data_IF_847095113890
#
_entry.id   IF_847095113890
#
_cell.length_a   1.000
_cell.length_b   1.000
_cell.length_c   1.000
_cell.angle_alpha   90.00
_cell.angle_beta   90.00
_cell.angle_gamma   90.00
#
_symmetry.space_group_name_H-M   'P 1'
#
loop_
_entity.id
_entity.type
_entity.pdbx_description
1 polymer ?
#
# COMPACT_ATOMS: atom_id res chain seq x y z
N UNK A 1 5.39 -5.85 27.48
CA UNK A 1 4.12 -4.34 27.60
C UNK A 1 3.01 -4.17 27.27
N UNK A 2 2.22 -4.38 28.37
CA UNK A 2 0.78 -5.23 28.17
C UNK A 2 -0.34 -4.93 27.59
N UNK A 3 -1.26 -5.52 27.68
CA UNK A 3 -2.87 -5.82 26.64
C UNK A 3 -2.82 -4.54 27.09
N UNK A 4 -2.64 -3.40 28.32
CA UNK A 4 -3.59 -1.87 28.57
C UNK A 4 -3.22 -1.21 27.86
N UNK A 5 -2.00 -1.11 27.22
CA UNK A 5 -1.69 -0.33 25.92
C UNK A 5 -1.72 -0.21 24.87
N UNK A 6 -2.50 -1.36 24.31
CA UNK A 6 -2.93 -1.99 23.23
C UNK A 6 -4.39 -1.13 22.91
N UNK A 7 -5.34 -1.52 24.30
CA UNK A 7 -6.56 -0.91 24.29
C UNK A 7 -6.51 0.69 24.25
N UNK A 8 -6.04 0.99 24.97
CA UNK A 8 -5.63 2.56 24.97
C UNK A 8 -5.50 3.26 23.47
N UNK A 9 -4.35 2.46 22.72
CA UNK A 9 -4.06 2.73 21.61
C UNK A 9 -5.27 2.62 20.41
N UNK A 10 -6.19 1.82 20.55
CA UNK A 10 -7.28 1.65 20.08
C UNK A 10 -8.37 2.37 20.27
N UNK A 11 -8.51 2.90 21.74
CA UNK A 11 -9.32 3.93 21.88
C UNK A 11 -8.81 5.21 21.55
N UNK A 12 -8.04 5.52 21.35
CA UNK A 12 -7.46 6.68 21.07
C UNK A 12 -7.38 7.11 19.48
N UNK A 13 -7.36 5.88 18.68
CA UNK A 13 -7.90 5.47 17.50
C UNK A 13 -9.63 5.97 16.91
N UNK A 14 -9.88 4.92 17.51
CA UNK A 14 -11.36 5.11 17.68
C UNK A 14 -11.85 6.76 17.85
N UNK A 15 -11.39 7.65 18.90
CA UNK A 15 -11.74 8.42 19.16
C UNK A 15 -11.01 9.48 17.94
N UNK A 16 -10.14 9.35 17.24
CA UNK A 16 -9.22 10.42 16.61
C UNK A 16 -9.99 10.07 15.09
N UNK A 17 -10.35 8.67 14.72
CA UNK A 17 -10.80 7.93 13.69
C UNK A 17 -12.52 8.75 13.53
N UNK A 18 -12.98 9.36 12.61
CA UNK A 18 -14.72 9.16 12.86
C UNK A 18 -15.30 8.39 11.82
N UNK A 19 -15.07 7.12 12.42
CA UNK A 19 -15.82 5.91 12.39
C UNK A 19 -17.47 6.14 11.65
N UNK A 20 -17.54 5.32 10.88
CA UNK A 20 -18.72 4.97 10.77
C UNK A 20 -19.80 4.88 11.45
N UNK A 21 -21.43 5.43 11.47
CA UNK A 21 -22.25 5.14 12.42
C UNK A 21 -22.21 3.81 12.49
N UNK A 22 -22.32 2.97 11.27
CA UNK A 22 -22.54 1.48 11.26
C UNK A 22 -21.80 0.63 11.69
N UNK A 23 -20.27 0.93 11.88
CA UNK A 23 -19.30 0.08 12.74
C UNK A 23 -19.38 0.05 14.15
N UNK A 24 -20.59 0.88 14.81
CA UNK A 24 -21.32 0.90 15.87
C UNK A 24 -22.71 0.56 16.13
N UNK A 25 -23.26 -0.48 14.82
CA UNK A 25 -24.46 -0.81 15.00
C UNK A 25 -25.36 -0.02 15.00
N UNK A 26 -25.20 0.82 14.82
CA UNK A 26 -26.41 2.36 14.29
C UNK A 26 -26.12 2.41 12.63
N UNK A 27 -27.09 2.80 12.11
CA UNK A 27 -27.37 3.06 11.05
C UNK A 27 -26.88 4.29 10.28
N UNK A 28 -26.42 4.02 9.05
CA UNK A 28 -25.08 4.89 8.16
C UNK A 28 -26.90 6.52 8.03
N UNK A 29 -25.70 7.60 7.98
CA UNK A 29 -26.39 9.23 8.10
C UNK A 29 -27.22 8.83 6.76
N UNK A 30 -28.25 9.83 6.59
CA UNK A 30 -29.26 10.03 5.51
C UNK A 30 -28.46 10.49 4.19
N UNK A 31 -28.40 9.69 3.00
CA UNK A 31 -27.70 10.02 1.91
C UNK A 31 -25.98 9.72 2.03
N UNK A 32 -26.23 8.96 3.43
CA UNK A 32 -24.62 8.37 3.18
C UNK A 32 -24.46 7.02 2.38
N UNK A 33 -23.32 6.28 1.75
CA UNK A 33 -23.32 5.43 1.17
C UNK A 33 -21.95 4.97 1.64
N UNK A 34 -22.54 3.57 2.19
CA UNK A 34 -21.20 3.28 2.84
C UNK A 34 -19.94 2.56 1.77
N UNK A 35 -18.38 2.91 1.83
CA UNK A 35 -17.50 2.26 1.30
C UNK A 35 -17.04 1.26 1.66
N UNK A 36 -16.43 -0.18 1.20
CA UNK A 36 -15.67 -0.78 1.68
C UNK A 36 -14.28 -1.04 1.34
N UNK A 37 -13.88 -1.35 1.58
CA UNK A 37 -11.76 -1.27 1.28
C UNK A 37 -11.30 -2.56 1.35
N UNK A 38 -10.89 -3.13 0.47
CA UNK A 38 -10.52 -4.71 0.24
C UNK A 38 -8.56 -4.23 -0.12
N UNK A 39 -7.72 -5.22 0.17
CA UNK A 39 -6.21 -5.07 -0.06
C UNK A 39 -6.55 -6.50 -1.28
N UNK A 40 -5.82 -7.91 -0.19
CA UNK A 40 -5.68 -9.11 -0.47
C UNK A 40 -6.96 -9.52 0.01
N UNK A 41 -7.74 -10.46 -0.43
CA UNK A 41 -9.05 -10.89 -0.18
C UNK A 41 -8.87 -12.87 -0.62
N UNK A 42 -9.36 -13.30 0.61
CA UNK A 42 -9.32 -14.69 0.19
C UNK A 42 -11.07 -15.27 -0.34
N UNK A 43 -11.18 -16.41 -0.90
CA UNK A 43 -12.30 -16.85 -1.28
C UNK A 43 -13.41 -16.90 -0.71
N UNK A 44 -13.49 -17.43 0.82
CA UNK A 44 -14.18 -17.60 1.34
C UNK A 44 -14.66 -16.30 2.17
N UNK A 45 -14.07 -15.43 2.76
CA UNK A 45 -14.00 -14.22 3.37
C UNK A 45 -14.62 -13.28 2.13
N UNK A 46 -14.60 -13.00 1.31
CA UNK A 46 -15.38 -12.26 0.13
C UNK A 46 -16.51 -12.76 -0.13
N UNK A 47 -16.80 -14.07 0.00
CA UNK A 47 -17.66 -14.23 -0.84
C UNK A 47 -18.88 -14.47 0.40
N UNK A 48 -18.58 -14.53 1.62
CA UNK A 48 -19.11 -14.78 2.73
C UNK A 48 -20.02 -12.94 2.86
N UNK A 49 -18.44 -11.71 2.61
CA UNK A 49 -18.99 -10.22 2.27
C UNK A 49 -20.41 -10.02 1.35
N UNK A 50 -20.04 -10.65 0.43
CA UNK A 50 -20.99 -10.44 -1.09
C UNK A 50 -22.64 -11.43 -0.74
N UNK A 51 -22.24 -12.56 -0.42
CA UNK A 51 -23.22 -13.29 0.57
C UNK A 51 -24.60 -12.33 1.07
N UNK A 52 -23.50 -11.98 2.43
CA UNK A 52 -24.15 -11.05 3.51
C UNK A 52 -25.22 -10.24 2.57
N UNK A 53 -23.92 -8.86 1.89
CA UNK A 53 -24.32 -7.68 1.19
C UNK A 53 -25.85 -8.15 0.11
N UNK A 54 -25.69 -9.35 -0.67
CA UNK A 54 -27.16 -9.66 -1.44
C UNK A 54 -27.87 -9.98 -0.61
N UNK A 55 -27.68 -10.94 0.52
CA UNK A 55 -29.29 -11.89 0.80
C UNK A 55 -29.55 -10.49 2.03
N UNK A 56 -29.32 -9.17 2.24
CA UNK A 56 -29.85 -8.17 2.91
C UNK A 56 -29.67 -7.11 1.78
N UNK A 57 -30.25 -7.32 0.46
CA UNK A 57 -30.78 -6.77 -0.51
C UNK A 57 -30.06 -5.32 -0.60
N UNK A 58 -28.79 -4.95 -0.15
CA UNK A 58 -27.32 -4.05 -0.95
C UNK A 58 -27.15 -4.14 -2.26
N UNK A 59 -27.15 -3.33 -3.01
CA UNK A 59 -26.64 -3.15 -4.49
C UNK A 59 -25.05 -2.96 -4.37
N UNK A 60 -24.12 -3.38 -4.85
CA UNK A 60 -22.25 -2.30 -5.51
C UNK A 60 -22.77 -1.42 -6.43
N UNK A 61 -22.47 -0.62 -5.83
CA UNK A 61 -22.55 0.81 -6.94
C UNK A 61 -21.46 0.61 -8.13
N UNK A 62 -21.49 1.10 -9.23
CA UNK A 62 -20.37 1.32 -10.35
C UNK A 62 -20.12 2.92 -9.18
N UNK A 63 -19.15 3.45 -10.35
CA UNK A 63 -18.36 4.60 -9.75
C UNK A 63 -18.89 5.74 -9.98
N UNK A 64 -19.68 5.76 -11.39
CA UNK A 64 -20.48 6.45 -11.61
C UNK A 64 -21.81 7.20 -11.19
N UNK A 65 -22.43 5.74 -10.82
CA UNK A 65 -23.62 6.14 -9.92
C UNK A 65 -23.05 6.63 -8.84
N UNK A 66 -22.39 6.19 -7.70
CA UNK A 66 -21.54 6.58 -7.12
C UNK A 66 -21.28 8.09 -7.20
N UNK A 67 -20.41 8.55 -7.24
CA UNK A 67 -20.52 10.07 -8.04
C UNK A 67 -21.64 10.99 -8.33
N UNK A 68 -22.65 10.61 -9.58
CA UNK A 68 -23.35 11.36 -9.56
C UNK A 68 -24.64 11.35 -8.09
N UNK A 69 -25.16 10.28 -7.26
CA UNK A 69 -25.52 10.50 -6.03
C UNK A 69 -24.69 11.28 -4.52
N UNK A 70 -23.68 11.09 -4.93
CA UNK A 70 -23.00 12.42 -4.04
C UNK A 70 -22.76 13.70 -4.15
N UNK A 71 -22.90 13.85 -5.84
CA UNK A 71 -22.96 15.29 -6.59
C UNK A 71 -24.58 16.07 -5.82
N UNK A 72 -25.66 15.29 -6.76
CA UNK A 72 -26.96 15.52 -6.62
C UNK A 72 -27.40 15.37 -5.11
N UNK A 73 -27.17 15.05 -3.99
CA UNK A 73 -27.02 14.34 -2.54
C UNK A 73 -28.37 13.16 -2.36
N UNK A 74 -28.38 12.70 -3.60
CA UNK A 74 -29.44 11.48 -3.61
C UNK A 74 -28.83 10.76 -2.65
N UNK A 75 -30.04 9.96 -2.12
CA UNK A 75 -30.21 8.80 -1.50
C UNK A 75 -30.39 7.75 -1.80
N UNK A 76 -29.13 6.33 -2.15
CA UNK A 76 -29.30 5.33 -2.92
C UNK A 76 -30.19 4.28 -1.71
N UNK A 77 -30.93 3.80 -1.81
CA UNK A 77 -31.49 2.98 -0.47
C UNK A 77 -30.49 1.69 -0.65
N UNK A 78 -29.76 0.90 0.40
CA UNK A 78 -29.06 0.08 0.67
C UNK A 78 -27.93 0.04 -0.75
N UNK A 79 -27.75 1.23 -1.26
CA UNK A 79 -26.48 1.44 -1.77
C UNK A 79 -25.02 1.12 -1.01
N UNK A 80 -23.99 0.81 -1.68
CA UNK A 80 -23.07 0.32 -1.24
C UNK A 80 -21.66 0.42 -2.14
N UNK A 81 -20.45 0.75 -2.21
CA UNK A 81 -19.43 1.15 -3.10
C UNK A 81 -18.23 -0.02 -2.24
N UNK A 82 -17.82 -0.97 -3.43
CA UNK A 82 -17.15 -1.93 -3.40
C UNK A 82 -15.67 -1.51 -3.77
N UNK A 83 -14.39 -1.18 -3.09
CA UNK A 83 -13.16 -0.92 -3.19
C UNK A 83 -12.34 -1.59 -3.07
N UNK A 84 -11.41 -1.97 -4.22
CA UNK A 84 -10.03 -2.97 -3.70
C UNK A 84 -8.81 -2.11 -4.49
N UNK A 85 -7.59 -1.91 -3.38
CA UNK A 85 -6.17 -1.04 -3.53
C UNK A 85 -5.35 -2.54 -3.80
N UNK A 86 -4.42 -1.74 -4.71
CA UNK A 86 -3.19 -2.78 -5.01
C UNK A 86 -3.41 -3.22 -6.30
N UNK A 87 -4.08 -3.80 -7.06
CA UNK A 87 -4.58 -4.05 -8.06
C UNK A 87 -3.62 -5.87 -8.02
N UNK A 88 -3.64 -6.43 -6.82
CA UNK A 88 -3.01 -8.29 -6.36
C UNK A 88 -3.90 -9.06 -7.23
N UNK A 89 -2.86 -9.82 -7.12
CA UNK A 89 -3.30 -10.67 -8.38
C UNK A 89 -4.67 -11.81 -7.18
N UNK A 90 -4.69 -11.81 -6.55
CA UNK A 90 -6.23 -12.68 -5.62
C UNK A 90 -7.83 -11.32 -6.10
N UNK A 91 -7.24 -10.10 -6.39
CA UNK A 91 -8.08 -9.71 -7.02
C UNK A 91 -8.86 -10.33 -8.16
N UNK A 92 -8.04 -10.65 -9.54
CA UNK A 92 -8.21 -11.73 -10.28
C UNK A 92 -8.44 -12.63 -10.26
N UNK A 93 -8.10 -13.19 -9.46
CA UNK A 93 -7.97 -14.95 -9.32
C UNK A 93 -9.46 -15.04 -8.52
N UNK A 94 -9.96 -13.94 -7.53
CA UNK A 94 -10.67 -14.55 -6.46
C UNK A 94 -11.91 -13.21 -6.62
N UNK A 95 -11.59 -11.80 -7.00
CA UNK A 95 -12.67 -11.23 -6.47
C UNK A 95 -13.41 -10.91 -7.64
N UNK A 96 -13.01 -10.73 -8.75
CA UNK A 96 -13.44 -10.48 -10.50
C UNK A 96 -14.40 -11.65 -10.72
N UNK A 97 -14.10 -13.23 -10.58
CA UNK A 97 -15.51 -14.10 -10.83
C UNK A 97 -16.72 -14.20 -9.97
N UNK A 98 -15.79 -13.67 -8.76
CA UNK A 98 -17.24 -13.12 -7.33
C UNK A 98 -18.49 -12.53 -7.74
N UNK A 99 -17.25 -11.15 -7.98
CA UNK A 99 -18.25 -10.14 -8.05
C UNK A 99 -19.07 -10.11 -9.51
N UNK A 100 -18.72 -11.07 -10.63
CA UNK A 100 -19.12 -11.34 -11.77
C UNK A 100 -20.83 -12.16 -11.11
N UNK A 101 -20.57 -13.90 -9.98
CA UNK A 101 -21.49 -14.22 -9.79
C UNK A 101 -22.37 -13.55 -8.73
N UNK A 102 -22.14 -12.50 -8.19
CA UNK A 102 -23.03 -11.77 -7.40
C UNK A 102 -23.60 -10.62 -7.92
N UNK A 103 -23.47 -10.19 -9.21
CA UNK A 103 -23.69 -9.50 -9.77
C UNK A 103 -23.66 -7.86 -9.31
N UNK A 104 -22.76 -7.63 -8.90
CA UNK A 104 -21.85 -6.55 -7.88
C UNK A 104 -20.90 -6.17 -8.54
N UNK A 105 -21.09 -4.25 -8.40
CA UNK A 105 -19.41 -3.80 -9.35
C UNK A 105 -18.52 -3.01 -8.16
N UNK A 106 -17.84 -2.80 -8.99
CA UNK A 106 -16.25 -2.23 -7.70
C UNK A 106 -15.50 -1.62 -8.34
N UNK A 107 -14.79 -0.50 -7.84
CA UNK A 107 -13.86 0.29 -8.19
C UNK A 107 -12.63 -0.57 -7.51
N UNK A 108 -11.39 -0.72 -9.00
CA UNK A 108 -9.96 -1.20 -8.01
C UNK A 108 -9.08 -0.33 -8.79
N UNK A 109 -8.23 0.26 -7.65
CA UNK A 109 -7.31 1.36 -7.77
C UNK A 109 -5.90 0.92 -8.00
N UNK A 110 -5.31 0.81 -8.96
CA UNK A 110 -4.16 0.01 -9.26
C UNK A 110 -2.68 0.81 -8.99
N UNK A 111 -1.83 0.84 -8.40
CA UNK A 111 -0.46 1.27 -8.46
C UNK A 111 0.24 1.09 -10.20
N UNK A 112 0.44 2.07 -10.58
CA UNK A 112 0.92 1.90 -11.81
C UNK A 112 2.46 0.97 -11.86
N UNK A 113 3.24 1.42 -11.29
CA UNK A 113 4.76 0.65 -10.79
C UNK A 113 4.66 -0.91 -10.92
N UNK A 114 3.83 -1.35 -10.03
CA UNK A 114 3.76 -2.83 -9.41
C UNK A 114 3.39 -3.38 -10.79
N UNK A 115 2.93 -3.07 -11.41
CA UNK A 115 1.71 -3.80 -12.65
C UNK A 115 2.78 -4.78 -13.36
N UNK A 116 2.51 -6.07 -13.30
CA UNK A 116 3.44 -6.61 -14.12
C UNK A 116 3.56 -5.89 -15.69
N UNK A 117 4.46 -6.15 -16.49
CA UNK A 117 4.85 -5.80 -17.67
C UNK A 117 5.19 -7.61 -18.31
N UNK A 118 4.17 -7.83 -19.75
CA UNK A 118 4.26 -9.26 -19.78
C UNK A 118 5.69 -9.88 -20.44
N UNK A 119 6.60 -8.77 -20.74
CA UNK A 119 8.11 -10.02 -20.32
C UNK A 119 9.05 -9.70 -19.14
N UNK A 120 8.36 -9.44 -18.08
CA UNK A 120 9.20 -9.60 -17.10
C UNK A 120 8.48 -10.94 -15.63
N UNK A 121 9.40 -11.81 -15.79
CA UNK A 121 9.04 -12.70 -14.79
C UNK A 121 10.07 -12.97 -13.13
N UNK A 122 10.15 -11.70 -13.17
CA UNK A 122 10.45 -11.24 -11.54
C UNK A 122 9.20 -12.01 -10.46
N UNK A 123 9.84 -12.90 -9.72
CA UNK A 123 8.71 -13.18 -8.37
C UNK A 123 8.04 -12.16 -7.77
N UNK A 124 8.55 -10.82 -7.75
CA UNK A 124 7.60 -9.95 -6.98
C UNK A 124 6.85 -9.15 -7.72
N UNK A 125 6.29 -9.58 -8.88
CA UNK A 125 5.95 -8.96 -10.15
C UNK A 125 4.19 -10.04 -9.96
N UNK A 126 4.61 -11.19 -9.84
CA UNK A 126 3.25 -12.63 -9.27
C UNK A 126 2.66 -11.92 -8.47
N UNK A 127 3.03 -11.02 -7.55
CA UNK A 127 1.76 -10.50 -6.78
C UNK A 127 0.51 -9.46 -6.93
N UNK A 128 0.98 -8.91 -7.96
CA UNK A 128 0.40 -7.71 -8.88
C UNK A 128 -0.19 -8.75 -10.35
N UNK A 129 -1.53 -8.13 -10.75
CA UNK A 129 -1.84 -8.28 -11.76
C UNK A 129 -1.25 -7.33 -12.87
N UNK A 130 -0.92 -7.64 -14.33
CA UNK A 130 -0.78 -7.56 -15.10
C UNK A 130 -1.42 -6.28 -16.08
N UNK A 131 -0.89 -5.46 -16.56
CA UNK A 131 -2.04 -4.80 -17.21
C UNK A 131 -2.52 -5.38 -18.21
N UNK A 132 -3.14 -6.28 -18.84
CA UNK A 132 -3.61 -7.18 -19.44
C UNK A 132 -4.85 -7.59 -18.70
N UNK A 133 -4.77 -8.17 -17.71
CA UNK A 133 -5.53 -8.28 -16.54
C UNK A 133 -6.31 -7.05 -16.11
N UNK A 134 -5.54 -6.43 -16.02
CA UNK A 134 -6.55 -4.68 -15.70
C UNK A 134 -7.62 -4.47 -16.92
N UNK A 135 -6.98 -4.47 -18.34
CA UNK A 135 -7.99 -3.91 -19.08
C UNK A 135 -8.68 -4.79 -19.23
N UNK A 136 -8.94 -6.30 -19.04
CA UNK A 136 -9.97 -7.33 -19.00
C UNK A 136 -10.42 -7.19 -17.69
N UNK A 137 -10.29 -6.76 -16.95
CA UNK A 137 -11.24 -5.56 -15.90
C UNK A 137 -12.14 -5.09 -16.20
N UNK A 138 -11.34 -4.10 -16.79
CA UNK A 138 -12.04 -2.68 -17.29
C UNK A 138 -13.18 -2.92 -18.13
N UNK A 139 -12.79 -3.63 -19.29
CA UNK A 139 -13.58 -4.04 -20.13
C UNK A 139 -14.82 -5.23 -20.30
N UNK A 140 -14.83 -5.59 -18.44
CA UNK A 140 -15.69 -6.68 -17.94
C UNK A 140 -17.16 -5.78 -17.38
N UNK A 141 -17.36 -4.41 -17.67
CA UNK A 141 -18.52 -3.39 -17.08
C UNK A 141 -18.72 -3.75 -15.68
N UNK A 142 -17.86 -4.68 -15.07
CA UNK A 142 -18.41 -5.12 -13.69
C UNK A 142 -17.33 -3.97 -12.58
N UNK A 143 -15.91 -3.84 -13.13
CA UNK A 143 -15.04 -3.13 -12.53
C UNK A 143 -14.22 -2.08 -13.33
N UNK A 144 -15.10 -0.61 -11.87
CA UNK A 144 -14.31 0.56 -12.75
C UNK A 144 -12.71 0.71 -12.17
N UNK A 145 -11.60 0.59 -13.45
CA UNK A 145 -10.64 1.14 -12.90
C UNK A 145 -10.11 2.20 -12.96
N UNK A 146 -9.28 2.69 -11.22
CA UNK A 146 -8.58 3.98 -11.27
C UNK A 146 -7.26 3.87 -10.84
N UNK A 147 -6.51 4.88 -10.37
CA UNK A 147 -5.56 4.83 -10.25
C UNK A 147 -4.75 5.01 -8.86
N UNK A 148 -3.93 4.14 -8.21
CA UNK A 148 -3.27 3.97 -6.99
C UNK A 148 -2.20 5.33 -6.58
N UNK A 149 -2.16 6.12 -7.74
CA UNK A 149 -0.19 6.84 -7.70
C UNK A 149 0.33 5.73 -8.66
N UNK A 150 1.94 6.01 -8.74
CA UNK A 150 2.79 5.39 -9.19
C UNK A 150 3.29 4.33 -8.67
N UNK A 151 4.16 4.71 -7.44
CA UNK A 151 4.47 3.68 -6.16
C UNK A 151 4.32 2.84 -5.54
N UNK A 152 2.97 3.73 -4.59
CA UNK A 152 2.28 3.99 -3.33
C UNK A 152 3.03 3.47 -2.46
N UNK A 153 4.27 4.32 -2.40
CA UNK A 153 5.23 4.29 -1.23
C UNK A 153 5.49 5.03 -0.48
N UNK A 154 6.26 4.67 0.98
CA UNK A 154 6.76 4.92 1.91
C UNK A 154 7.69 5.39 2.01
N UNK A 155 7.63 7.13 2.17
CA UNK A 155 9.71 7.64 2.14
C UNK A 155 9.85 8.03 4.12
N UNK A 156 11.13 7.94 4.65
CA UNK A 156 11.43 8.04 5.39
C UNK A 156 11.21 9.71 5.67
N UNK A 157 11.11 9.86 6.77
CA UNK A 157 10.63 11.13 7.37
C UNK A 157 11.27 11.99 8.54
N UNK A 158 12.56 10.92 9.36
CA UNK A 158 13.07 11.37 10.42
C UNK A 158 14.25 10.28 10.11
N UNK A 159 15.62 10.64 10.55
CA UNK A 159 17.07 9.47 10.62
C UNK A 159 16.34 8.43 12.21
N UNK A 160 15.29 8.47 12.38
CA UNK A 160 15.51 7.08 13.37
C UNK A 160 14.91 6.07 12.80
N UNK A 161 16.11 5.35 13.37
CA UNK A 161 15.81 3.85 13.05
C UNK A 161 14.66 2.85 13.73
N UNK A 162 13.78 2.34 13.25
CA UNK A 162 12.69 1.11 13.89
C UNK A 162 13.36 0.08 14.01
N UNK A 163 13.76 -0.48 13.04
CA UNK A 163 14.48 -1.75 13.00
C UNK A 163 15.70 -1.57 11.98
N UNK A 164 15.91 -3.20 11.33
CA UNK A 164 16.80 -3.71 10.60
C UNK A 164 15.94 -4.52 9.27
N UNK A 165 16.19 -4.58 8.16
CA UNK A 165 15.82 -5.49 7.58
C UNK A 165 16.67 -7.01 7.82
N UNK A 166 15.76 -7.60 8.71
CA UNK A 166 16.16 -9.41 9.26
C UNK A 166 14.84 -10.08 8.93
N UNK A 167 15.43 -11.62 8.76
CA UNK A 167 14.61 -12.90 8.42
C UNK A 167 12.86 -12.69 9.10
N UNK A 168 12.90 -12.17 10.46
CA UNK A 168 11.94 -12.40 10.61
C UNK A 168 10.54 -11.35 10.36
N UNK A 169 11.52 -9.84 9.89
CA UNK A 169 11.06 -8.59 9.40
C UNK A 169 10.55 -9.37 8.11
N UNK A 170 11.27 -9.51 7.05
CA UNK A 170 10.75 -10.14 5.71
C UNK A 170 9.65 -11.11 5.55
N UNK A 171 10.10 -11.52 6.89
CA UNK A 171 8.64 -12.82 6.55
C UNK A 171 7.36 -12.71 6.87
N UNK A 172 7.32 -11.22 7.53
CA UNK A 172 6.15 -10.16 8.33
C UNK A 172 5.48 -9.39 7.37
N UNK A 173 6.42 -8.59 6.86
CA UNK A 173 5.67 -7.12 6.09
C UNK A 173 5.91 -7.32 5.23
N UNK A 174 4.53 -6.75 4.58
CA UNK A 174 4.33 -6.93 2.91
C UNK A 174 5.01 -5.96 2.19
N UNK A 175 5.17 -5.97 0.79
CA UNK A 175 5.98 -5.16 -0.22
C UNK A 175 5.99 -3.83 0.09
N UNK A 176 4.60 -3.30 0.51
CA UNK A 176 4.78 -1.88 0.47
C UNK A 176 4.81 -1.30 2.24
N UNK A 177 5.23 -2.24 3.00
CA UNK A 177 5.89 -1.45 4.30
C UNK A 177 7.28 -1.26 4.44
N UNK A 178 7.70 -1.38 3.43
CA UNK A 178 8.90 -0.98 3.35
C UNK A 178 9.29 0.74 2.58
N UNK A 179 9.83 1.13 3.51
CA UNK A 179 10.33 2.33 2.67
C UNK A 179 10.82 2.58 1.59
N UNK A 180 10.78 2.78 0.55
CA UNK A 180 11.50 3.40 -0.35
C UNK A 180 12.97 4.48 0.03
N UNK A 181 14.24 3.52 -0.88
CA UNK A 181 15.15 3.94 -0.13
C UNK A 181 15.80 4.44 -1.62
N UNK A 182 17.09 5.54 -0.80
CA UNK A 182 17.95 6.16 -2.10
C UNK A 182 19.32 5.61 -1.59
N UNK A 183 19.60 4.68 -2.05
CA UNK A 183 21.18 4.43 -2.14
C UNK A 183 22.41 4.70 -2.87
N UNK A 184 22.89 5.97 -2.44
CA UNK A 184 23.64 6.44 -3.59
C UNK A 184 22.75 7.00 -4.42
N UNK A 185 23.04 6.66 -5.84
CA UNK A 185 21.92 7.48 -6.97
C UNK A 185 21.18 6.40 -7.18
N UNK A 186 20.88 4.90 -6.88
CA UNK A 186 19.66 3.82 -6.88
C UNK A 186 18.45 4.17 -6.22
N UNK A 187 17.67 4.21 -6.52
CA UNK A 187 16.05 4.18 -5.69
C UNK A 187 15.83 2.49 -5.70
N UNK A 188 15.72 2.24 -4.56
CA UNK A 188 15.25 0.85 -4.29
C UNK A 188 13.66 0.80 -3.57
N UNK A 189 13.04 -0.19 -4.20
CA UNK A 189 11.39 0.11 -3.87
C UNK A 189 11.38 -1.57 -3.42
N UNK A 190 10.76 -1.77 -2.44
CA UNK A 190 10.18 -3.15 -2.25
C UNK A 190 10.74 -3.83 -0.91
N UNK A 191 11.10 -5.24 -1.19
CA UNK A 191 11.82 -5.77 0.28
C UNK A 191 13.24 -5.77 0.01
N UNK A 192 13.62 -5.31 0.96
CA UNK A 192 15.40 -4.75 1.16
C UNK A 192 16.42 -5.42 1.82
N UNK A 193 17.71 -5.87 1.39
CA UNK A 193 18.94 -6.88 1.65
C UNK A 193 18.71 -6.98 2.92
N UNK A 194 19.21 -7.74 3.52
CA UNK A 194 19.46 -8.14 5.00
C UNK A 194 20.39 -7.01 5.85
N UNK A 195 19.98 -6.67 6.76
CA UNK A 195 21.18 -5.86 7.48
C UNK A 195 20.83 -3.64 6.72
N UNK A 196 19.88 -3.81 5.87
CA UNK A 196 19.32 -2.18 5.44
C UNK A 196 18.53 -1.58 6.81
N UNK A 197 18.87 -0.65 6.66
CA UNK A 197 17.99 0.03 8.08
C UNK A 197 16.87 0.32 7.22
N UNK A 198 15.75 0.33 8.53
CA UNK A 198 14.37 1.07 8.39
C UNK A 198 14.45 2.68 8.93
N UNK A 199 14.24 3.31 8.22
CA UNK A 199 13.79 4.38 9.01
C UNK A 199 12.62 4.68 9.91
N UNK A 200 11.79 5.61 10.74
CA UNK A 200 10.82 6.17 10.24
C UNK A 200 9.75 6.49 9.14
N UNK A 201 8.99 6.01 8.79
CA UNK A 201 8.48 6.69 7.43
C UNK A 201 6.64 6.90 7.85
N UNK A 202 6.53 7.21 6.61
CA UNK A 202 4.94 7.72 6.10
C UNK A 202 4.69 7.63 4.52
N UNK A 203 3.51 7.77 4.47
CA UNK A 203 3.19 7.48 3.07
C UNK A 203 3.36 8.40 2.10
N UNK A 204 3.92 8.27 1.30
CA UNK A 204 4.45 9.78 0.75
C UNK A 204 3.60 11.05 -0.16
N UNK A 205 2.34 10.58 -0.50
CA UNK A 205 1.49 11.56 -0.52
C UNK A 205 0.76 12.36 0.54
N UNK A 206 1.17 11.94 1.55
CA UNK A 206 0.65 12.46 3.36
C UNK A 206 1.75 12.92 4.05
N UNK A 207 2.98 12.82 3.70
CA UNK A 207 4.21 13.01 4.19
C UNK A 207 4.74 14.38 3.99
N UNK A 208 5.12 15.13 5.30
CA UNK A 208 5.48 16.95 5.19
C UNK A 208 6.52 16.69 5.46
N UNK A 209 7.69 15.88 4.92
CA UNK A 209 8.81 15.97 5.06
C UNK A 209 9.70 14.51 4.44
N UNK A 210 11.08 14.86 3.92
CA UNK A 210 11.41 13.26 3.65
C UNK A 210 13.19 13.57 3.53
N UNK A 211 13.18 12.59 4.85
CA UNK A 211 14.69 12.34 5.07
C UNK A 211 15.77 11.42 4.16
N UNK A 212 16.25 11.84 3.09
CA UNK A 212 17.58 10.97 2.51
C UNK A 212 18.68 10.28 3.57
N UNK A 213 19.09 9.16 3.48
CA UNK A 213 20.27 8.75 3.78
C UNK A 213 21.65 9.09 2.74
N UNK A 214 22.37 8.90 3.27
CA UNK A 214 23.61 9.37 2.12
C UNK A 214 23.82 7.97 1.44
N UNK A 215 23.23 6.80 1.97
CA UNK A 215 23.38 5.57 1.49
C UNK A 215 24.68 4.48 2.14
N UNK A 216 25.81 5.42 3.28
CA UNK A 216 26.92 4.81 3.73
C UNK A 216 26.83 3.99 4.47
N UNK A 217 26.15 4.29 5.22
CA UNK A 217 25.05 3.73 6.89
C UNK A 217 24.57 2.44 6.56
N UNK A 218 24.17 2.65 5.51
CA UNK A 218 22.92 1.14 4.95
C UNK A 218 24.29 0.37 4.12
N UNK A 219 25.21 1.02 2.94
CA UNK A 219 26.01 -0.39 2.73
C UNK A 219 26.68 -1.14 3.72
N UNK A 220 27.19 -0.27 4.72
CA UNK A 220 28.17 -1.00 6.20
C UNK A 220 27.24 -1.78 6.63
N UNK A 221 26.54 -1.61 6.86
CA UNK A 221 25.38 -2.42 7.64
C UNK A 221 25.18 -3.64 7.06
N UNK A 222 24.21 -3.76 5.40
CA UNK A 222 24.56 -4.74 4.43
C UNK A 222 26.23 -5.76 4.42
N UNK A 223 26.74 -5.26 4.58
CA UNK A 223 28.69 -5.36 3.81
C UNK A 223 28.52 -6.42 5.51
N UNK A 224 28.56 -6.01 6.92
CA UNK A 224 28.46 -6.69 7.67
C UNK A 224 27.53 -8.11 7.89
N UNK A 225 26.46 -8.14 7.23
CA UNK A 225 25.62 -8.62 7.15
C UNK A 225 26.11 -9.86 6.63
N UNK A 226 26.14 -10.02 5.14
CA UNK A 226 26.93 -10.74 4.40
C UNK A 226 28.46 -11.12 4.35
N UNK A 227 28.99 -10.56 4.99
CA UNK A 227 31.06 -10.83 5.67
C UNK A 227 30.77 -11.94 7.12
N UNK A 228 29.14 -11.73 7.63
CA UNK A 228 28.87 -13.05 8.50
C UNK A 228 27.88 -14.02 8.20
N UNK A 229 27.85 -14.24 7.25
CA UNK A 229 27.12 -15.54 6.85
C UNK A 229 25.47 -14.99 6.60
N UNK A 230 25.33 -13.90 6.21
CA UNK A 230 23.92 -13.52 5.81
C UNK A 230 22.73 -13.55 6.78
N UNK A 231 21.83 -14.75 7.03
CA UNK A 231 20.86 -15.29 7.52
C UNK A 231 21.53 -15.93 8.78
N UNK A 232 22.50 -16.71 9.00
CA UNK A 232 23.62 -17.03 10.08
C UNK A 232 23.90 -15.95 11.23
N UNK A 233 23.82 -14.49 10.70
CA UNK A 233 24.22 -12.90 11.48
C UNK A 233 23.29 -12.94 12.55
N UNK A 234 21.97 -13.12 12.41
CA UNK A 234 20.60 -12.78 12.67
C UNK A 234 20.31 -14.16 14.01
N UNK A 235 21.30 -14.78 14.25
CA UNK A 235 21.18 -15.96 15.45
C UNK A 235 21.83 -15.31 16.80
N UNK A 236 23.03 -14.11 16.39
CA UNK A 236 23.28 -13.81 17.64
C UNK A 236 22.54 -12.85 17.84
N UNK A 237 22.06 -12.94 19.46
CA UNK A 237 20.88 -12.23 19.60
C UNK A 237 21.43 -10.42 20.05
N UNK A 238 23.04 -10.23 19.65
CA UNK A 238 23.10 -8.85 19.95
C UNK A 238 23.22 -8.25 18.05
N UNK A 239 22.92 -9.20 17.83
CA UNK A 239 23.09 -8.65 15.96
C UNK A 239 22.10 -6.87 15.72
N UNK A 240 21.44 -6.60 16.73
CA UNK A 240 20.75 -5.35 16.47
C UNK A 240 21.72 -4.05 17.29
N UNK A 241 22.71 -4.70 18.17
CA UNK A 241 23.89 -3.45 19.12
C UNK A 241 24.64 -3.77 17.71
N UNK A 242 25.20 -4.47 17.36
CA UNK A 242 26.43 -4.43 16.18
C UNK A 242 25.59 -4.19 14.86
N UNK A 243 24.80 -3.84 14.36
CA UNK A 243 23.97 -3.21 13.31
C UNK A 243 23.80 -1.62 13.76
N UNK A 244 23.30 -1.39 14.65
CA UNK A 244 23.90 0.13 15.26
C UNK A 244 24.74 1.01 15.49
N UNK A 245 25.68 -0.10 16.24
CA UNK A 245 27.21 0.21 15.75
C UNK A 245 27.46 0.82 15.15
N UNK A 246 27.57 -0.11 14.09
CA UNK A 246 27.95 0.38 12.19
C UNK A 246 27.39 1.13 11.82
N UNK A 247 26.13 1.09 12.08
CA UNK A 247 25.02 2.41 11.36
C UNK A 247 25.91 4.31 12.10
N UNK A 248 26.33 3.53 13.19
CA UNK A 248 26.42 4.93 13.83
C UNK A 248 28.01 5.14 13.44
N UNK A 249 28.89 4.89 13.51
CA UNK A 249 30.10 4.75 12.69
C UNK A 249 30.63 5.29 11.92
N UNK A 250 29.12 4.90 10.42
CA UNK A 250 29.28 5.17 9.50
C UNK A 250 28.23 6.73 8.68
N UNK A 251 27.27 6.72 9.40
CA UNK A 251 26.43 7.85 9.43
C UNK A 251 27.01 9.28 10.02
N UNK A 252 28.11 9.15 10.61
CA UNK A 252 28.49 10.68 11.24
C UNK A 252 29.76 10.96 10.24
N UNK A 253 29.89 10.14 9.30
CA UNK A 253 30.99 10.50 8.38
C UNK A 253 30.10 11.27 6.85
N UNK A 254 29.06 10.63 6.79
CA UNK A 254 28.22 10.81 5.73
C UNK A 254 26.72 11.55 5.87
N UNK A 255 26.26 12.70 6.82
CA UNK A 255 25.10 12.84 7.00
C UNK A 255 23.79 12.85 6.49
N UNK A 256 22.97 12.14 6.34
CA UNK A 256 21.74 12.38 5.73
C UNK A 256 21.08 14.11 5.77
N UNK A 257 20.02 14.46 4.80
CA UNK A 257 19.18 15.45 4.51
C UNK A 257 17.82 15.44 4.54
N UNK A 258 17.39 16.90 4.58
CA UNK A 258 16.02 16.45 4.76
C UNK A 258 15.56 16.97 3.15
N UNK A 259 14.77 16.56 2.35
CA UNK A 259 14.65 17.61 1.22
C UNK A 259 13.70 18.79 1.21
N UNK A 260 14.03 19.63 0.61
CA UNK A 260 12.85 20.78 0.44
C UNK A 260 11.62 20.76 0.12
N UNK A 261 10.85 21.41 0.50
CA UNK A 261 9.23 21.39 0.17
C UNK A 261 9.04 21.13 -1.06
N UNK A 262 9.59 21.84 -1.29
CA UNK A 262 9.56 22.34 -3.07
C UNK A 262 9.96 20.53 -3.76
N UNK A 263 11.14 19.81 -3.18
CA UNK A 263 11.57 18.96 -3.95
C UNK A 263 10.88 17.60 -3.24
N UNK A 264 10.11 17.52 -2.22
CA UNK A 264 9.21 16.61 -1.81
C UNK A 264 7.56 16.59 -2.72
N UNK A 265 6.97 18.03 -2.88
CA UNK A 265 5.66 18.10 -3.69
C UNK A 265 6.09 17.61 -4.98
N UNK A 266 7.18 17.97 -6.11
CA UNK A 266 7.28 17.16 -7.33
C UNK A 266 7.51 16.09 -7.27
N UNK A 267 7.98 15.37 -6.26
CA UNK A 267 7.66 13.89 -6.32
C UNK A 267 6.63 13.24 -5.89
N UNK A 268 6.21 13.90 -5.30
CA UNK A 268 4.67 13.92 -5.01
C UNK A 268 3.87 13.75 -6.21
N UNK A 269 3.93 15.38 -7.15
CA UNK A 269 2.93 15.90 -8.37
C UNK A 269 3.79 14.25 -9.55
N UNK A 270 5.55 13.66 -9.37
CA UNK A 270 5.86 12.85 -10.42
C UNK A 270 4.84 11.69 -10.25
N UNK A 271 4.26 10.98 -8.71
CA UNK A 271 3.32 10.33 -9.10
C UNK A 271 2.23 9.69 -9.63
N UNK A 272 1.43 11.30 -9.79
CA UNK A 272 0.43 11.64 -10.92
C UNK A 272 0.43 11.53 -12.15
N UNK A 273 2.19 12.00 -12.32
CA UNK A 273 2.40 12.54 -13.91
C UNK A 273 2.74 10.92 -14.27
N UNK A 274 3.88 9.77 -13.37
CA UNK A 274 3.62 8.75 -13.68
C UNK A 274 2.42 7.64 -14.28
N UNK A 275 1.70 7.53 -13.44
CA UNK A 275 0.37 6.98 -12.95
C UNK A 275 -0.51 7.14 -14.33
N UNK A 276 -0.26 8.25 -14.47
CA UNK A 276 -1.46 8.88 -15.60
C UNK A 276 -0.63 8.71 -17.31
N UNK A 277 0.58 8.91 -17.44
CA UNK A 277 1.61 8.29 -18.22
C UNK A 277 1.22 6.78 -18.81
N UNK A 278 1.26 6.03 -17.73
CA UNK A 278 1.43 4.34 -17.81
C UNK A 278 -0.05 3.61 -17.82
N UNK A 279 -0.84 4.20 -17.50
CA UNK A 279 -2.34 4.71 -17.55
C UNK A 279 -2.78 4.37 -19.25
N UNK A 280 -2.34 5.59 -19.88
CA UNK A 280 -2.98 5.98 -20.87
C UNK A 280 -1.98 5.13 -21.76
N UNK A 281 -1.01 4.43 -21.70
CA UNK A 281 0.18 3.71 -22.84
C UNK A 281 -1.02 2.87 -22.81
N UNK A 282 -0.54 2.10 -21.40
CA UNK A 282 -1.68 0.84 -21.55
C UNK A 282 -3.11 0.74 -21.63
N UNK A 283 -4.16 1.52 -21.43
CA UNK A 283 -5.03 1.39 -20.72
C UNK A 283 -6.03 2.60 -22.50
N UNK A 284 -4.96 3.20 -22.88
CA UNK A 284 -5.47 4.37 -23.39
C UNK A 284 -6.17 5.71 -22.88
N UNK A 285 -6.79 6.52 -23.49
CA UNK A 285 -7.29 7.31 -23.23
C UNK A 285 -8.40 7.15 -21.98
N UNK A 286 -8.21 7.55 -20.75
CA UNK A 286 -9.97 7.52 -19.91
C UNK A 286 -10.89 8.34 -20.76
N UNK A 287 -11.84 8.27 -20.82
CA UNK A 287 -13.12 9.06 -21.53
C UNK A 287 -13.80 9.84 -20.29
#
# INVERSE_FOLDING_TARGET
>A
MGSIGRVLRTVARISRTRYPRFAFGLPPARNEIPVFTYHDVEPDGLAGDLEFLRSNGYRALCLDEYLRARVAGRHIARGVLLTFDDARKSFWDVALPLLRSFDMHAVLFAPSWWMRRSEDRCAAQDLFMSWEQLRACRESGVVDVQSHAHRHALVPIAPRIVDFANPQALARYDLYDWPMRLIGERRELGRPALGTPVYRAEPLLSASRCYLESGVATLACRELVDRLGGEEFFRDPRWRQRLLQTHRANASKAPGAYLSASVLERLGESEFEASRAAFRAHLGSVR
#
